data_IF_896118082632
#
_entry.id   IF_896118082632
#
_cell.length_a   1.000
_cell.length_b   1.000
_cell.length_c   1.000
_cell.angle_alpha   90.00
_cell.angle_beta   90.00
_cell.angle_gamma   90.00
#
_symmetry.space_group_name_H-M   'P 1'
#
loop_
_entity.id
_entity.type
_entity.pdbx_description
1 polymer ?
#
# COMPACT_ATOMS: atom_id res chain seq x y z
N UNK A 1 1.26 -19.57 -19.94
CA UNK A 1 1.84 -17.99 -20.61
C UNK A 1 1.14 -17.14 -20.08
N UNK A 2 0.88 -15.95 -19.34
CA UNK A 2 0.69 -15.02 -19.05
C UNK A 2 0.51 -14.23 -20.78
N UNK A 3 -0.62 -13.76 -21.29
CA UNK A 3 -0.88 -13.11 -22.23
C UNK A 3 -1.15 -11.90 -22.26
N UNK A 4 -0.81 -10.78 -21.94
CA UNK A 4 -1.21 -9.19 -22.19
C UNK A 4 -2.58 -9.20 -22.76
N UNK A 5 -2.70 -9.43 -24.34
CA UNK A 5 -4.10 -8.85 -25.10
C UNK A 5 -5.35 -9.85 -24.91
N UNK A 6 -4.82 -11.02 -24.07
CA UNK A 6 -6.07 -11.97 -23.74
C UNK A 6 -6.71 -11.68 -22.40
N UNK A 7 -5.86 -10.89 -21.58
CA UNK A 7 -6.54 -10.62 -20.37
C UNK A 7 -7.03 -9.35 -20.44
N UNK A 8 -6.66 -8.61 -21.40
CA UNK A 8 -7.65 -7.15 -21.46
C UNK A 8 -9.01 -7.58 -22.18
N UNK A 9 -8.51 -8.39 -23.32
CA UNK A 9 -9.70 -9.18 -24.15
C UNK A 9 -10.76 -9.42 -23.41
N UNK A 10 -10.70 -10.61 -22.36
CA UNK A 10 -11.22 -11.16 -20.89
C UNK A 10 -12.40 -10.22 -20.58
N UNK A 11 -11.28 -8.54 -19.85
CA UNK A 11 -11.95 -7.82 -19.46
C UNK A 11 -12.74 -7.18 -19.91
N UNK A 12 -12.88 -6.82 -21.43
CA UNK A 12 -13.28 -5.92 -21.83
C UNK A 12 -14.70 -6.68 -22.05
N UNK A 13 -14.46 -7.94 -22.79
CA UNK A 13 -15.45 -8.85 -23.30
C UNK A 13 -16.70 -8.64 -21.89
N UNK A 14 -15.97 -9.06 -20.56
CA UNK A 14 -16.69 -9.64 -19.45
C UNK A 14 -17.78 -7.91 -18.47
N UNK A 15 -16.31 -6.86 -19.11
CA UNK A 15 -17.59 -5.54 -18.16
C UNK A 15 -18.36 -5.11 -20.01
N UNK A 16 -18.27 -5.35 -21.15
CA UNK A 16 -18.85 -5.04 -22.17
C UNK A 16 -18.80 -3.26 -22.65
N UNK A 17 -17.63 -3.04 -22.28
CA UNK A 17 -16.79 -1.97 -23.21
C UNK A 17 -15.11 -2.09 -23.44
N UNK A 18 -14.81 -1.04 -24.68
CA UNK A 18 -13.42 -1.78 -25.09
C UNK A 18 -12.63 -0.42 -23.58
N UNK A 19 -11.11 -0.89 -23.91
CA UNK A 19 -10.37 -0.34 -22.75
C UNK A 19 -10.21 1.10 -23.33
N UNK A 20 -10.58 2.46 -22.50
CA UNK A 20 -10.44 3.78 -22.77
C UNK A 20 -9.24 4.07 -22.15
N UNK A 21 -8.55 3.36 -21.55
CA UNK A 21 -7.22 4.33 -20.59
C UNK A 21 -6.20 3.52 -21.68
N UNK A 22 -5.27 4.20 -22.61
CA UNK A 22 -4.42 3.76 -23.85
C UNK A 22 -2.93 3.27 -23.43
N UNK A 23 -2.55 3.60 -22.18
CA UNK A 23 -1.25 4.04 -21.67
C UNK A 23 -0.89 2.24 -20.84
N UNK A 24 -2.24 2.25 -20.10
CA UNK A 24 -2.50 0.65 -19.35
C UNK A 24 -1.80 -0.50 -19.94
N UNK A 25 -2.20 -0.65 -21.44
CA UNK A 25 -1.71 -2.19 -21.97
C UNK A 25 -0.47 -2.44 -22.27
N UNK A 26 0.55 -1.32 -22.16
CA UNK A 26 1.95 -1.09 -22.78
C UNK A 26 2.41 -1.64 -20.94
N UNK A 27 1.81 -1.36 -19.92
CA UNK A 27 1.99 -1.72 -18.61
C UNK A 27 2.22 -3.13 -18.57
N UNK A 28 1.04 -3.48 -18.79
CA UNK A 28 0.78 -4.75 -18.59
C UNK A 28 1.93 -5.88 -19.61
N UNK A 29 1.81 -5.46 -21.18
CA UNK A 29 2.38 -5.98 -21.74
C UNK A 29 3.69 -6.14 -21.19
N UNK A 30 4.54 -5.22 -20.59
CA UNK A 30 5.85 -5.18 -20.02
C UNK A 30 5.87 -5.97 -18.54
N UNK A 31 4.93 -5.78 -17.65
CA UNK A 31 5.40 -6.78 -16.67
C UNK A 31 5.04 -8.41 -16.82
N UNK A 32 3.89 -8.78 -18.08
CA UNK A 32 4.01 -9.95 -18.38
C UNK A 32 4.93 -11.10 -19.25
N UNK A 33 5.69 -9.47 -19.91
CA UNK A 33 7.32 -10.05 -20.68
C UNK A 33 8.32 -10.29 -19.25
N UNK A 34 8.42 -9.32 -18.17
CA UNK A 34 9.34 -9.34 -17.58
C UNK A 34 8.58 -10.74 -16.09
N UNK A 35 7.55 -10.64 -16.18
CA UNK A 35 7.21 -12.54 -15.41
C UNK A 35 7.59 -13.57 -16.20
N UNK A 36 7.46 -13.79 -17.89
CA UNK A 36 7.96 -14.91 -18.77
C UNK A 36 9.81 -14.62 -18.59
N UNK A 37 10.34 -13.68 -18.23
CA UNK A 37 11.94 -14.16 -18.26
C UNK A 37 12.53 -13.82 -16.78
N UNK A 38 11.79 -13.20 -15.98
CA UNK A 38 12.73 -13.37 -14.82
C UNK A 38 12.08 -13.97 -13.15
N UNK A 39 10.48 -14.40 -13.50
CA UNK A 39 9.99 -15.03 -12.42
C UNK A 39 8.85 -16.61 -13.10
N UNK A 40 9.79 -17.19 -13.43
CA UNK A 40 9.14 -18.67 -13.40
C UNK A 40 8.20 -19.30 -12.72
N UNK A 41 7.18 -19.22 -12.81
CA UNK A 41 5.75 -19.61 -11.78
C UNK A 41 5.55 -21.17 -12.13
N UNK A 42 4.94 -21.82 -10.70
CA UNK A 42 3.94 -22.99 -11.41
C UNK A 42 3.32 -23.31 -11.75
N UNK A 43 2.13 -24.10 -11.86
CA UNK A 43 0.84 -23.93 -13.05
C UNK A 43 -0.27 -22.81 -12.37
N UNK A 44 -0.24 -23.40 -10.30
CA UNK A 44 -1.32 -22.51 -9.89
C UNK A 44 -0.76 -21.29 -9.49
N UNK A 45 0.82 -21.16 -9.17
CA UNK A 45 1.04 -19.43 -9.45
C UNK A 45 0.62 -18.66 -11.02
N UNK A 46 0.86 -19.52 -11.71
CA UNK A 46 0.57 -18.51 -13.17
C UNK A 46 -1.11 -18.21 -13.16
N UNK A 47 -1.62 -19.18 -12.66
CA UNK A 47 -3.00 -18.76 -12.99
C UNK A 47 -3.76 -18.38 -12.12
N UNK A 48 -3.05 -18.21 -10.95
CA UNK A 48 -3.05 -17.20 -10.10
C UNK A 48 -3.07 -15.55 -10.33
N UNK A 49 -1.76 -15.39 -10.96
CA UNK A 49 -1.34 -14.17 -11.29
C UNK A 49 -2.61 -13.93 -12.12
N UNK A 50 -2.43 -14.67 -13.35
CA UNK A 50 -3.57 -14.69 -14.27
C UNK A 50 -5.28 -13.92 -13.74
N UNK A 51 -5.46 -14.32 -12.56
CA UNK A 51 -6.84 -14.24 -12.43
C UNK A 51 -6.94 -12.63 -11.49
N UNK A 52 -5.85 -12.70 -10.96
CA UNK A 52 -5.43 -11.08 -10.51
C UNK A 52 -5.19 -10.07 -11.24
N UNK A 53 -4.86 -10.03 -12.82
CA UNK A 53 -4.62 -9.48 -13.65
C UNK A 53 -6.06 -8.99 -14.42
N UNK A 54 -6.75 -10.44 -14.61
CA UNK A 54 -7.93 -10.08 -15.17
C UNK A 54 -9.10 -9.28 -14.19
N UNK A 55 -8.51 -9.57 -12.65
CA UNK A 55 -9.69 -8.96 -11.97
C UNK A 55 -9.60 -7.38 -11.98
N UNK A 56 -7.89 -6.79 -11.64
CA UNK A 56 -7.36 -5.69 -11.94
C UNK A 56 -8.30 -4.93 -13.17
N UNK A 57 -7.84 -6.02 -14.05
CA UNK A 57 -8.74 -5.15 -15.38
C UNK A 57 -10.29 -4.90 -15.34
N UNK A 58 -10.78 -6.09 -15.14
CA UNK A 58 -12.35 -5.90 -15.12
C UNK A 58 -12.76 -4.63 -14.34
N UNK A 59 -12.18 -4.43 -12.87
CA UNK A 59 -12.36 -3.43 -12.04
C UNK A 59 -11.77 -1.98 -12.22
N UNK A 60 -10.83 -2.17 -12.78
CA UNK A 60 -10.13 -0.97 -13.73
C UNK A 60 -11.52 -0.11 -14.73
N UNK A 61 -12.13 -1.44 -16.06
CA UNK A 61 -12.92 -0.87 -16.74
C UNK A 61 -14.27 -0.96 -16.42
N UNK A 62 -15.03 -1.35 -15.49
CA UNK A 62 -15.64 -1.30 -14.62
C UNK A 62 -16.04 0.54 -14.18
N UNK A 63 -15.10 0.83 -13.34
CA UNK A 63 -14.91 2.52 -13.20
C UNK A 63 -15.43 3.43 -14.15
N UNK A 64 -14.52 2.75 -15.05
CA UNK A 64 -14.51 3.47 -16.59
C UNK A 64 -16.00 3.52 -17.21
N UNK A 65 -16.37 2.43 -17.29
CA UNK A 65 -18.38 2.04 -17.57
C UNK A 65 -18.83 3.24 -17.04
N UNK A 66 -18.77 3.17 -15.33
CA UNK A 66 -19.43 3.92 -14.90
C UNK A 66 -19.50 5.33 -14.83
N UNK A 67 -18.03 5.84 -15.21
CA UNK A 67 -18.00 7.22 -15.36
C UNK A 67 -18.65 7.43 -17.01
N UNK A 68 -18.71 6.56 -17.81
CA UNK A 68 -18.99 6.82 -19.49
C UNK A 68 -20.85 6.61 -19.26
N UNK A 69 -21.29 6.41 -18.14
CA UNK A 69 -22.78 6.04 -17.78
C UNK A 69 -23.37 7.17 -17.01
N UNK A 70 -22.59 7.70 -16.36
CA UNK A 70 -22.60 8.66 -14.75
C UNK A 70 -21.71 9.67 -15.15
N UNK A 71 -20.81 10.69 -15.94
CA UNK A 71 -20.17 11.82 -16.07
C UNK A 71 -19.57 12.41 -15.41
N UNK A 72 -21.04 12.96 -14.32
CA UNK A 72 -20.71 13.26 -12.93
C UNK A 72 -20.18 12.96 -11.53
N UNK A 73 -19.66 11.37 -12.02
CA UNK A 73 -18.86 10.97 -11.31
C UNK A 73 -17.23 11.50 -11.19
N UNK A 74 -16.50 11.97 -12.49
CA UNK A 74 -15.46 12.47 -12.95
C UNK A 74 -15.61 13.73 -12.02
N UNK A 75 -16.59 14.58 -11.57
CA UNK A 75 -16.50 16.11 -11.61
C UNK A 75 -16.40 15.71 -10.05
N UNK A 76 -16.52 14.61 -9.29
CA UNK A 76 -16.81 14.67 -7.52
C UNK A 76 -15.03 15.18 -7.11
N UNK A 77 -15.09 16.31 -6.37
CA UNK A 77 -13.72 16.25 -5.79
C UNK A 77 -13.36 15.63 -4.72
N UNK A 78 -12.03 15.14 -4.73
CA UNK A 78 -11.22 14.61 -3.95
C UNK A 78 -10.67 15.56 -3.34
N UNK A 79 -11.26 16.23 -2.45
CA UNK A 79 -10.22 17.41 -1.44
C UNK A 79 -9.50 16.91 -0.78
N UNK A 80 -8.57 17.77 -0.66
CA UNK A 80 -7.34 17.72 0.01
C UNK A 80 -6.81 15.89 0.63
N UNK A 81 -6.36 15.44 0.21
CA UNK A 81 -6.56 13.74 0.52
C UNK A 81 -5.27 13.63 1.09
N UNK A 82 -5.26 12.86 2.56
CA UNK A 82 -4.13 12.87 3.29
C UNK A 82 -3.26 11.20 3.07
N UNK A 83 -2.15 11.02 2.46
CA UNK A 83 -1.36 10.23 2.16
C UNK A 83 -0.84 9.50 3.34
N UNK A 84 -1.08 8.78 4.00
CA UNK A 84 -0.46 7.60 4.57
C UNK A 84 0.35 6.46 3.71
N UNK A 85 2.15 7.35 4.41
CA UNK A 85 3.07 6.29 3.81
C UNK A 85 4.20 6.03 4.34
N UNK A 86 5.28 5.61 4.16
CA UNK A 86 6.57 5.41 4.47
C UNK A 86 7.49 4.06 3.71
N UNK A 87 8.42 3.37 4.26
CA UNK A 87 8.49 2.80 4.14
C UNK A 87 8.17 1.41 4.13
N UNK A 88 7.78 0.31 3.65
CA UNK A 88 7.31 -0.71 3.97
C UNK A 88 7.56 -1.41 5.10
N UNK A 89 6.35 -2.48 5.71
CA UNK A 89 6.74 -2.21 6.89
C UNK A 89 7.46 -1.65 8.18
N UNK A 90 7.40 -0.49 8.07
CA UNK A 90 7.44 0.88 8.68
C UNK A 90 6.33 1.05 10.08
N UNK A 91 5.60 0.14 10.00
CA UNK A 91 4.11 0.40 10.76
C UNK A 91 2.92 0.95 10.35
N UNK A 92 3.00 1.45 9.39
CA UNK A 92 2.03 2.31 8.44
C UNK A 92 0.76 1.25 8.73
N UNK A 93 0.72 0.37 8.63
CA UNK A 93 -0.65 -0.65 9.01
C UNK A 93 -1.03 -0.45 10.48
N UNK A 94 -0.55 -0.42 11.12
CA UNK A 94 -0.72 -0.14 13.12
C UNK A 94 -1.11 1.59 12.83
N UNK A 95 -0.64 2.07 12.38
CA UNK A 95 -0.61 3.77 12.12
C UNK A 95 -2.04 3.69 11.69
N UNK A 96 -2.82 3.31 10.37
CA UNK A 96 -3.66 2.93 9.45
C UNK A 96 -5.07 3.02 10.38
N UNK A 97 -5.02 1.80 10.73
CA UNK A 97 -6.23 1.64 11.72
C UNK A 97 -6.31 2.54 13.05
N UNK A 98 -5.15 3.08 13.49
CA UNK A 98 -5.82 4.30 14.82
C UNK A 98 -5.87 5.84 13.96
N UNK A 99 -5.10 5.85 12.86
CA UNK A 99 -6.42 7.09 12.23
C UNK A 99 -7.51 6.71 11.64
N UNK A 100 -7.46 5.13 10.95
CA UNK A 100 -9.08 5.13 10.95
C UNK A 100 -9.99 5.10 12.12
N UNK A 101 -9.65 5.83 13.36
CA UNK A 101 -10.48 5.90 14.54
C UNK A 101 -10.84 7.44 14.38
N UNK A 102 -10.49 8.45 13.48
CA UNK A 102 -11.36 9.95 12.95
C UNK A 102 -12.37 9.55 12.22
N UNK A 103 -13.51 9.66 12.56
CA UNK A 103 -14.74 9.11 11.72
C UNK A 103 -14.38 10.48 10.60
N UNK A 104 -14.09 11.87 10.50
CA UNK A 104 -13.97 12.60 9.96
C UNK A 104 -13.47 12.46 8.63
N UNK A 105 -12.48 11.51 8.73
CA UNK A 105 -11.79 10.45 7.28
C UNK A 105 -12.40 9.38 6.75
N UNK A 106 -12.74 9.02 5.08
CA UNK A 106 -12.89 8.32 4.50
C UNK A 106 -11.95 7.51 4.40
N UNK A 107 -11.55 5.88 4.72
CA UNK A 107 -10.05 5.20 4.28
C UNK A 107 -10.93 4.01 3.27
N UNK A 108 -10.43 3.57 2.23
CA UNK A 108 -10.80 2.40 1.62
C UNK A 108 -10.73 1.38 2.35
N UNK A 109 -12.16 0.46 2.32
CA UNK A 109 -12.42 -0.76 3.22
C UNK A 109 -11.73 -1.92 2.46
N UNK A 110 -11.55 -3.05 3.07
CA UNK A 110 -10.82 -4.50 2.38
C UNK A 110 -12.12 -4.64 1.61
N UNK A 111 -13.59 -4.56 1.12
CA UNK A 111 -14.32 -5.19 0.51
C UNK A 111 -14.07 -4.40 -0.45
N UNK A 112 -13.92 -2.76 0.02
CA UNK A 112 -14.37 -2.10 -1.17
C UNK A 112 -12.78 -2.26 -2.18
N UNK A 113 -11.67 -2.23 -1.89
CA UNK A 113 -10.69 -2.59 -2.25
C UNK A 113 -10.65 -4.01 -3.77
N UNK A 114 -10.92 -5.19 -2.77
CA UNK A 114 -11.38 -6.36 -4.10
C UNK A 114 -12.47 -6.23 -5.16
N UNK A 115 -13.41 -5.57 -4.34
CA UNK A 115 -14.95 -5.42 -5.37
C UNK A 115 -15.39 -3.91 -5.03
N UNK A 116 -15.25 -2.89 -6.06
CA UNK A 116 -15.52 -1.54 -5.74
C UNK A 116 -16.53 -1.12 -6.43
N UNK A 117 -17.08 -1.89 -7.78
CA UNK A 117 -18.27 -1.60 -8.23
C UNK A 117 -19.76 -2.61 -7.84
N UNK A 118 -20.53 -2.08 -7.68
CA UNK A 118 -21.07 -0.88 -8.12
C UNK A 118 -20.95 0.13 -7.02
N UNK A 119 -20.88 1.34 -7.22
CA UNK A 119 -20.82 3.03 -6.34
C UNK A 119 -21.37 2.83 -5.33
N UNK A 120 -20.79 2.30 -4.31
CA UNK A 120 -21.93 2.24 -2.79
C UNK A 120 -23.01 2.88 -2.42
N UNK A 121 -22.55 4.37 -2.80
CA UNK A 121 -23.63 4.90 -2.85
C UNK A 121 -24.82 5.06 -3.58
N UNK A 122 -24.85 4.61 -4.75
CA UNK A 122 -25.56 4.36 -6.02
C UNK A 122 -26.58 2.86 -5.84
N UNK A 123 -25.90 1.87 -5.42
CA UNK A 123 -26.50 0.63 -4.73
C UNK A 123 -26.09 0.19 -3.49
N UNK A 124 -26.59 1.03 -2.42
CA UNK A 124 -26.27 0.69 -1.23
C UNK A 124 -26.93 -1.04 -0.84
N UNK A 125 -27.78 -1.57 -1.26
CA UNK A 125 -28.04 -3.26 -1.48
C UNK A 125 -26.64 -4.17 -1.53
N UNK A 126 -25.90 -3.67 -2.32
CA UNK A 126 -24.80 -4.39 -2.96
C UNK A 126 -23.60 -4.20 -1.77
N UNK A 127 -23.79 -3.38 -0.51
CA UNK A 127 -22.54 -3.12 0.05
C UNK A 127 -23.07 -4.42 1.44
N UNK A 128 -23.75 -4.96 1.62
CA UNK A 128 -23.47 -6.06 2.82
C UNK A 128 -23.79 -7.36 1.83
N UNK A 129 -24.28 -7.18 0.53
CA UNK A 129 -23.54 -8.67 -0.43
C UNK A 129 -22.02 -8.74 -0.65
N UNK A 130 -21.22 -7.67 -0.48
CA UNK A 130 -20.13 -7.93 -0.87
C UNK A 130 -19.04 -7.88 0.24
N UNK A 131 -19.27 -7.03 1.45
CA UNK A 131 -18.83 -7.76 2.85
C UNK A 131 -18.91 -8.95 3.33
N UNK A 132 -20.19 -9.16 3.01
CA UNK A 132 -20.27 -11.09 3.13
C UNK A 132 -19.51 -12.17 2.41
N UNK A 133 -19.62 -11.36 0.93
CA UNK A 133 -18.41 -12.38 0.09
C UNK A 133 -16.98 -11.98 0.31
N UNK A 134 -16.42 -10.87 0.84
CA UNK A 134 -15.62 -10.22 1.24
C UNK A 134 -15.12 -11.37 2.57
N UNK A 135 -15.84 -11.72 3.61
CA UNK A 135 -15.97 -12.57 4.67
C UNK A 135 -15.70 -13.95 4.16
N UNK A 136 -16.25 -14.36 3.44
CA UNK A 136 -16.20 -16.23 2.53
C UNK A 136 -15.57 -16.00 1.33
N UNK A 137 -14.87 -15.04 1.47
CA UNK A 137 -13.28 -15.11 0.47
C UNK A 137 -11.83 -15.19 1.51
N UNK A 138 -12.18 -14.49 2.79
CA UNK A 138 -11.05 -14.46 3.55
C UNK A 138 -10.94 -15.85 4.56
N UNK A 139 -12.13 -16.37 4.65
CA UNK A 139 -11.79 -18.04 4.99
C UNK A 139 -11.28 -18.91 3.91
N UNK A 140 -11.44 -18.88 3.13
CA UNK A 140 -11.37 -19.71 1.47
C UNK A 140 -9.64 -19.53 1.91
N UNK A 141 -9.30 -18.54 2.30
CA UNK A 141 -7.52 -18.23 2.11
C UNK A 141 -6.46 -18.84 3.03
N UNK A 142 -5.73 -19.31 2.64
CA UNK A 142 -4.63 -20.51 3.26
C UNK A 142 -4.17 -19.24 3.88
N UNK A 143 -4.13 -19.37 5.08
CA UNK A 143 -3.09 -19.11 6.80
C UNK A 143 -1.90 -19.36 6.61
N UNK A 144 -1.15 -18.89 6.61
CA UNK A 144 0.80 -19.27 7.11
C UNK A 144 1.22 -18.63 8.05
N UNK A 145 1.92 -18.81 8.82
CA UNK A 145 2.82 -18.66 9.78
C UNK A 145 3.20 -17.18 9.74
N UNK A 146 2.93 -16.37 10.14
CA UNK A 146 3.02 -14.34 10.16
C UNK A 146 2.03 -13.84 9.08
N UNK A 147 1.62 -14.57 8.98
CA UNK A 147 0.10 -13.79 7.49
C UNK A 147 -0.44 -12.96 8.48
N UNK A 148 -0.84 -13.37 9.76
CA UNK A 148 -1.41 -12.69 10.93
C UNK A 148 -0.93 -10.86 10.87
N UNK A 149 0.35 -11.47 11.14
CA UNK A 149 1.49 -9.89 10.99
C UNK A 149 1.56 -9.14 10.41
N UNK A 150 1.08 -9.75 8.87
CA UNK A 150 0.95 -8.62 7.20
C UNK A 150 -0.08 -7.95 7.25
N UNK A 151 -1.42 -9.07 7.41
CA UNK A 151 -2.82 -7.39 7.86
C UNK A 151 -3.39 -8.05 9.03
N UNK A 152 -4.19 -7.44 9.76
CA UNK A 152 -5.50 -7.47 10.73
C UNK A 152 -6.19 -8.17 10.00
N UNK A 153 -6.58 -9.17 10.32
CA UNK A 153 -7.88 -9.77 9.75
C UNK A 153 -9.41 -9.27 10.50
N UNK A 154 -10.41 -7.97 9.69
CA UNK A 154 -11.25 -7.05 10.41
C UNK A 154 -12.00 -6.72 8.85
N UNK A 155 -13.28 -7.34 9.34
CA UNK A 155 -14.27 -7.64 8.22
C UNK A 155 -15.21 -6.53 7.55
N UNK A 156 -14.30 -5.21 7.93
CA UNK A 156 -14.80 -3.98 7.63
C UNK A 156 -13.45 -3.22 7.61
N UNK A 157 -12.36 -3.77 7.77
CA UNK A 157 -11.13 -2.89 8.17
C UNK A 157 -10.88 -2.52 6.60
N UNK A 158 -9.70 -0.88 7.21
CA UNK A 158 -8.75 -0.45 6.20
C UNK A 158 -8.04 -1.33 5.66
N UNK A 159 -7.81 -0.48 4.03
CA UNK A 159 -6.77 -1.59 2.95
C UNK A 159 -6.09 -0.47 2.65
N UNK A 160 -5.33 -1.07 1.69
CA UNK A 160 -4.57 0.21 1.12
C UNK A 160 -4.40 0.16 -0.92
N UNK A 161 -3.94 1.37 -0.52
CA UNK A 161 -4.21 2.27 -1.97
C UNK A 161 -3.93 1.00 -3.37
N UNK A 162 -2.80 0.03 -2.76
CA UNK A 162 -2.01 -0.97 -3.63
C UNK A 162 -3.00 -1.94 -4.92
N UNK A 163 -4.28 -1.98 -4.34
CA UNK A 163 -5.19 -2.30 -5.32
C UNK A 163 -5.82 -1.79 -6.14
N UNK A 164 -5.87 -0.12 -6.19
CA UNK A 164 -6.49 0.62 -7.38
C UNK A 164 -5.07 0.81 -7.99
N UNK A 165 -3.81 0.96 -7.80
CA UNK A 165 -2.59 1.05 -8.33
C UNK A 165 -2.47 -0.08 -9.40
N UNK A 166 -2.65 -1.46 -8.52
CA UNK A 166 -2.53 -2.32 -9.46
C UNK A 166 -3.22 -2.40 -10.94
N UNK A 167 -4.30 -2.32 -10.97
CA UNK A 167 -5.10 -1.69 -12.12
C UNK A 167 -4.84 -0.92 -13.35
N UNK A 168 -3.54 -0.79 -12.87
CA UNK A 168 -3.30 0.16 -14.07
C UNK A 168 -1.40 -0.28 -13.87
N UNK A 169 -1.04 -1.26 -12.99
CA UNK A 169 0.25 -2.34 -13.07
C UNK A 169 1.23 -1.20 -12.95
N UNK A 170 0.92 -0.04 -12.09
CA UNK A 170 1.93 1.03 -11.77
C UNK A 170 1.61 1.13 -10.31
N UNK A 171 1.87 -0.64 -9.42
CA UNK A 171 2.40 -0.60 -8.39
C UNK A 171 3.39 -1.52 -8.03
N UNK A 172 4.21 -0.76 -6.80
CA UNK A 172 5.66 -1.42 -6.73
C UNK A 172 5.08 -2.55 -6.08
N UNK A 173 4.48 -2.94 -5.27
CA UNK A 173 4.08 -3.63 -4.77
C UNK A 173 4.13 -5.28 -5.31
N UNK A 174 4.02 -5.02 -6.71
CA UNK A 174 4.52 -5.99 -7.90
C UNK A 174 5.40 -6.57 -7.72
N UNK A 175 6.77 -5.73 -7.49
CA UNK A 175 8.03 -6.68 -7.14
C UNK A 175 8.10 -7.39 -5.86
N UNK A 176 7.36 -6.69 -5.23
CA UNK A 176 7.04 -7.75 -4.01
C UNK A 176 6.82 -9.58 -3.71
N UNK A 177 5.46 -9.50 -4.86
CA UNK A 177 4.43 -10.28 -5.28
C UNK A 177 5.85 -11.11 -6.59
N UNK A 178 6.50 -10.57 -6.70
CA UNK A 178 6.92 -11.77 -8.56
C UNK A 178 8.54 -10.60 -8.04
N UNK A 179 9.22 -11.73 -8.95
CA UNK A 179 10.74 -11.13 -8.99
C UNK A 179 10.50 -10.34 -10.33
N UNK A 180 10.37 -8.72 -10.77
CA UNK A 180 10.25 -8.26 -11.92
C UNK A 180 11.02 -6.82 -11.74
N UNK A 181 12.27 -7.32 -11.33
CA UNK A 181 13.38 -5.63 -11.28
C UNK A 181 13.47 -4.96 -12.54
N UNK A 182 13.68 -5.38 -13.74
CA UNK A 182 13.59 -4.40 -15.23
C UNK A 182 12.10 -3.96 -14.90
N UNK A 183 11.16 -4.22 -14.79
CA UNK A 183 9.62 -3.73 -14.46
C UNK A 183 9.61 -2.95 -13.38
N UNK A 184 10.49 -3.04 -12.07
CA UNK A 184 10.02 -2.11 -11.30
C UNK A 184 11.30 -0.82 -11.54
N UNK A 185 12.35 -1.04 -12.22
CA UNK A 185 12.80 0.17 -12.79
C UNK A 185 12.08 1.23 -13.54
N UNK A 186 11.70 0.37 -15.28
CA UNK A 186 10.89 0.60 -15.75
C UNK A 186 10.08 1.67 -15.38
N UNK A 187 8.93 1.04 -14.55
CA UNK A 187 7.91 1.84 -13.30
C UNK A 187 8.32 3.28 -12.73
N UNK A 188 9.75 2.59 -12.52
CA UNK A 188 10.40 4.22 -11.63
C UNK A 188 10.95 5.44 -12.70
N UNK A 189 10.85 5.05 -13.96
CA UNK A 189 11.71 5.87 -15.18
C UNK A 189 11.23 6.25 -15.99
N UNK A 190 10.08 5.17 -16.60
CA UNK A 190 9.07 5.40 -17.60
C UNK A 190 7.91 4.69 -17.57
N UNK A 191 7.27 4.36 -17.01
CA UNK A 191 5.72 4.28 -16.07
C UNK A 191 5.09 5.52 -16.21
N UNK A 192 4.11 6.12 -17.28
CA UNK A 192 3.25 7.38 -16.78
C UNK A 192 2.75 6.71 -15.26
N UNK A 193 3.44 7.02 -14.02
CA UNK A 193 2.30 7.00 -12.83
C UNK A 193 1.40 8.21 -12.50
N UNK A 194 1.18 9.45 -13.22
CA UNK A 194 0.40 10.29 -13.22
C UNK A 194 -0.80 9.59 -13.81
N UNK A 195 -1.26 8.88 -14.55
CA UNK A 195 -1.80 7.95 -14.74
C UNK A 195 -2.41 6.88 -14.49
N UNK A 196 -1.67 6.07 -13.68
CA UNK A 196 -1.91 5.54 -12.63
C UNK A 196 -2.63 5.79 -11.39
N UNK A 197 -2.25 7.55 -10.69
CA UNK A 197 -3.22 8.22 -9.91
C UNK A 197 -4.36 8.55 -10.43
N UNK A 198 -4.16 9.11 -11.83
CA UNK A 198 -5.74 9.24 -12.19
C UNK A 198 -6.66 8.53 -11.97
N UNK A 199 -6.06 7.19 -12.28
CA UNK A 199 -7.09 5.47 -12.46
C UNK A 199 -7.27 5.62 -10.67
N UNK A 200 -6.12 5.82 -9.78
CA UNK A 200 -6.86 5.38 -8.52
C UNK A 200 -7.87 6.77 -8.12
N UNK A 201 -7.49 7.86 -8.36
CA UNK A 201 -8.57 8.88 -8.55
C UNK A 201 -9.95 8.72 -8.83
N UNK A 202 -10.13 7.95 -9.67
CA UNK A 202 -11.39 7.65 -10.48
C UNK A 202 -12.10 6.71 -9.53
N UNK A 203 -11.15 5.87 -9.11
CA UNK A 203 -12.04 4.51 -8.42
C UNK A 203 -12.37 5.13 -6.84
N UNK A 204 -11.72 5.85 -6.29
CA UNK A 204 -12.14 6.80 -5.45
C UNK A 204 -13.57 7.33 -5.55
N UNK A 205 -13.33 8.25 -7.17
CA UNK A 205 -14.66 9.02 -7.36
C UNK A 205 -15.96 8.21 -7.58
N UNK A 206 -15.63 6.79 -7.92
CA UNK A 206 -16.24 6.03 -7.90
C UNK A 206 -17.23 5.72 -6.35
N UNK A 207 -16.04 5.41 -5.37
CA UNK A 207 -16.48 5.40 -3.83
C UNK A 207 -17.74 6.14 -3.18
N UNK A 208 -17.19 7.54 -3.92
CA UNK A 208 -17.48 8.69 -2.84
C UNK A 208 -19.32 9.21 -3.43
N UNK A 209 -19.25 9.17 -4.75
CA UNK A 209 -20.18 9.51 -5.48
C UNK A 209 -22.04 8.85 -4.89
N UNK A 210 -22.36 9.97 -4.75
CA UNK A 210 -23.87 9.29 -3.76
C UNK A 210 -23.50 9.28 -2.19
N UNK A 211 -22.11 9.14 -1.62
CA UNK A 211 -21.94 8.93 -0.34
C UNK A 211 -21.80 10.22 0.03
N UNK A 212 -22.03 9.87 1.47
CA UNK A 212 -21.64 10.83 2.66
C UNK A 212 -20.12 11.48 2.31
N UNK A 213 -19.79 12.95 1.84
CA UNK A 213 -18.91 13.43 1.70
C UNK A 213 -17.85 13.80 2.51
N UNK A 214 -16.40 12.84 2.78
CA UNK A 214 -15.68 12.76 3.74
C UNK A 214 -13.85 12.84 2.98
N UNK A 215 -13.02 13.51 3.55
CA UNK A 215 -11.63 13.87 3.12
C UNK A 215 -11.29 12.24 3.29
N UNK A 216 -10.69 11.90 2.10
CA UNK A 216 -10.08 10.75 1.93
C UNK A 216 -8.25 10.66 2.81
N UNK A 217 -8.64 9.81 3.60
CA UNK A 217 -7.00 8.93 4.18
C UNK A 217 -6.69 8.05 3.32
N UNK A 218 -5.56 7.60 2.47
CA UNK A 218 -5.42 7.03 1.92
C UNK A 218 -3.82 6.11 1.71
N UNK A 219 -3.58 5.03 2.43
CA UNK A 219 -2.54 4.76 2.68
C UNK A 219 -2.18 3.52 1.73
N UNK A 220 -0.92 3.86 1.66
CA UNK A 220 0.29 2.57 0.85
C UNK A 220 1.38 2.82 0.86
N UNK A 221 2.45 2.24 1.57
CA UNK A 221 4.11 2.62 2.21
C UNK A 221 4.37 3.07 0.30
N UNK A 222 4.34 2.42 -0.40
CA UNK A 222 4.98 2.97 -1.69
C UNK A 222 4.81 4.21 -2.20
N UNK A 223 3.89 5.06 -2.03
CA UNK A 223 3.29 6.68 -2.31
C UNK A 223 4.39 7.02 -2.49
N UNK A 224 5.64 6.74 -1.64
CA UNK A 224 7.00 7.77 -1.55
C UNK A 224 7.48 7.55 -2.80
N UNK A 225 7.20 6.52 -3.39
CA UNK A 225 7.73 6.63 -4.82
C UNK A 225 7.53 7.54 -5.86
N UNK A 226 6.09 8.06 -6.09
CA UNK A 226 5.17 9.22 -6.63
C UNK A 226 4.93 10.41 -6.36
N UNK A 227 5.39 11.02 -5.01
CA UNK A 227 4.60 11.74 -4.48
C UNK A 227 4.62 13.16 -5.37
N UNK A 228 6.00 13.20 -6.19
CA UNK A 228 5.21 14.28 -7.64
C UNK A 228 4.28 14.44 -8.36
N UNK A 229 3.89 12.83 -8.67
CA UNK A 229 2.70 12.02 -9.62
C UNK A 229 1.68 12.57 -8.90
N UNK A 230 1.57 12.24 -7.29
CA UNK A 230 0.59 12.47 -6.51
C UNK A 230 -0.32 14.06 -6.68
N UNK A 231 0.91 14.78 -6.28
CA UNK A 231 0.60 16.14 -6.50
C UNK A 231 -0.07 16.73 -7.71
N UNK A 232 0.34 16.19 -8.64
CA UNK A 232 -0.47 16.32 -10.18
C UNK A 232 -1.50 16.12 -10.24
N UNK A 233 -2.03 15.20 -9.41
CA UNK A 233 -3.00 14.56 -9.72
C UNK A 233 -3.97 15.14 -8.35
N UNK A 234 -3.77 15.77 -7.54
CA UNK A 234 -3.74 16.23 -6.37
C UNK A 234 -3.36 17.35 -5.70
N UNK A 235 -3.35 18.63 -6.53
CA UNK A 235 -2.58 19.14 -6.15
C UNK A 235 -2.68 20.08 -4.38
N UNK A 236 -3.69 19.42 -4.08
CA UNK A 236 -3.61 20.20 -2.09
C UNK A 236 -3.59 18.87 -1.20
N UNK A 237 -2.80 17.60 -1.95
CA UNK A 237 -2.50 16.35 -0.96
C UNK A 237 -1.45 16.77 0.22
N UNK A 238 -1.98 16.01 1.01
CA UNK A 238 -1.07 16.07 2.81
C UNK A 238 -0.41 14.54 2.75
N UNK A 239 0.70 14.75 3.56
CA UNK A 239 1.57 13.13 3.60
C UNK A 239 1.70 13.18 4.68
N UNK A 240 1.67 12.29 5.35
CA UNK A 240 2.16 11.62 6.43
C UNK A 240 2.95 10.20 6.86
N UNK A 241 4.17 10.58 6.82
CA UNK A 241 5.41 9.27 6.98
C UNK A 241 5.52 8.87 7.74
N UNK A 242 5.35 7.61 7.96
CA UNK A 242 6.03 6.91 9.37
C UNK A 242 7.16 6.39 8.83
N UNK A 243 8.08 6.70 9.75
CA UNK A 243 9.99 6.06 9.93
C UNK A 243 10.42 5.30 10.55
N UNK A 244 11.00 4.15 10.80
CA UNK A 244 11.34 3.06 11.68
C UNK A 244 12.59 2.85 10.95
N UNK A 245 13.71 2.10 11.78
CA UNK A 245 14.94 1.69 11.53
C UNK A 245 14.46 0.59 10.07
N UNK A 246 15.41 1.29 9.08
CA UNK A 246 15.97 0.75 7.73
C UNK A 246 16.06 -0.77 7.73
N UNK A 247 17.43 -0.91 8.52
CA UNK A 247 18.21 -2.28 8.68
C UNK A 247 16.80 -3.45 9.08
N UNK A 248 16.01 -3.03 10.16
CA UNK A 248 14.93 -3.94 10.26
C UNK A 248 13.81 -3.68 9.28
N UNK A 249 13.23 -3.07 8.59
CA UNK A 249 12.46 -2.75 7.69
C UNK A 249 12.93 -4.08 6.65
N UNK A 250 14.47 -3.32 6.18
CA UNK A 250 14.95 -4.48 5.03
C UNK A 250 15.04 -5.83 5.36
N UNK A 251 14.93 -6.28 6.46
CA UNK A 251 14.72 -8.14 7.39
C UNK A 251 13.07 -8.24 6.85
N UNK A 252 12.24 -7.44 7.49
CA UNK A 252 10.74 -7.77 7.37
C UNK A 252 10.75 -7.86 5.96
N UNK A 253 10.79 -7.11 5.20
CA UNK A 253 9.98 -6.96 3.93
C UNK A 253 10.96 -8.08 3.16
N UNK A 254 12.15 -8.79 3.29
CA UNK A 254 12.61 -9.54 2.67
C UNK A 254 11.90 -10.72 3.00
N UNK A 255 11.50 -10.94 4.70
CA UNK A 255 10.81 -12.17 5.02
C UNK A 255 9.63 -11.90 4.28
N UNK A 256 8.88 -11.32 3.87
CA UNK A 256 7.69 -11.16 3.22
C UNK A 256 7.95 -11.19 1.63
N UNK A 257 8.75 -11.27 1.18
CA UNK A 257 8.55 -11.02 -0.31
C UNK A 257 8.96 -12.50 -0.13
N UNK A 258 10.02 -13.13 0.39
CA UNK A 258 10.26 -14.54 -0.03
C UNK A 258 8.89 -15.45 0.28
N UNK A 259 8.36 -15.47 1.11
CA UNK A 259 7.25 -16.22 1.73
C UNK A 259 6.08 -15.89 0.37
N UNK A 260 6.04 -14.58 -0.38
CA UNK A 260 4.92 -14.08 -1.10
C UNK A 260 5.58 -14.55 -2.48
N UNK A 261 6.83 -14.89 -2.57
CA UNK A 261 7.40 -15.19 -4.08
C UNK A 261 7.32 -16.43 -3.75
N UNK A 262 7.19 -17.39 -2.87
CA UNK A 262 7.42 -19.04 -2.79
C UNK A 262 6.04 -19.68 -3.16
N UNK A 263 5.11 -18.92 -2.78
CA UNK A 263 3.66 -19.31 -2.83
C UNK A 263 3.49 -19.47 -4.64
N UNK A 264 3.95 -18.69 -5.24
CA UNK A 264 3.75 -18.26 -6.44
C UNK A 264 4.86 -19.13 -7.68
N UNK A 265 6.45 -18.91 -7.61
CA UNK A 265 7.50 -19.70 -7.71
C UNK A 265 7.28 -20.99 -8.34
N UNK A 266 7.58 -21.61 -9.66
CA UNK A 266 7.90 -22.92 -9.98
C UNK A 266 8.85 -23.71 -9.25
N UNK A 267 9.94 -23.10 -8.76
CA UNK A 267 10.99 -23.83 -7.51
C UNK A 267 11.63 -22.63 -6.82
N UNK A 268 12.26 -23.55 -5.80
CA UNK A 268 12.45 -22.69 -4.32
C UNK A 268 12.74 -21.62 -4.66
N UNK A 269 12.78 -20.41 -4.27
CA UNK A 269 12.95 -19.00 -4.47
C UNK A 269 14.40 -19.02 -3.18
N UNK A 270 15.33 -18.17 -3.63
CA UNK A 270 16.38 -17.85 -3.34
C UNK A 270 16.22 -16.71 -2.16
N UNK A 271 16.45 -16.93 -1.00
CA UNK A 271 16.69 -16.23 0.32
C UNK A 271 17.62 -14.81 -0.02
N UNK A 272 18.96 -15.23 -0.43
CA UNK A 272 20.10 -14.47 -0.97
C UNK A 272 19.48 -12.83 -1.28
N UNK A 273 19.23 -13.99 -2.95
CA UNK A 273 18.48 -12.83 -3.93
C UNK A 273 17.20 -12.31 -3.43
N UNK A 274 16.69 -12.87 -2.74
CA UNK A 274 15.81 -11.56 -2.28
C UNK A 274 15.69 -10.55 -1.25
N UNK A 275 16.91 -10.87 -0.38
CA UNK A 275 17.45 -10.32 0.43
C UNK A 275 18.10 -8.69 -0.56
N UNK A 276 18.69 -8.78 -1.71
CA UNK A 276 19.68 -8.22 -2.47
C UNK A 276 18.36 -7.06 -3.10
N UNK A 277 17.36 -7.83 -3.87
CA UNK A 277 16.31 -7.32 -4.69
C UNK A 277 15.47 -6.39 -3.11
N UNK A 278 15.27 -6.53 -2.33
CA UNK A 278 14.85 -5.94 -1.25
C UNK A 278 15.93 -4.80 -0.58
N UNK A 279 16.93 -4.74 -0.60
CA UNK A 279 18.02 -3.87 -0.74
C UNK A 279 17.54 -2.74 -1.11
N UNK A 280 18.05 -3.12 -2.50
CA UNK A 280 17.75 -1.79 -3.86
C UNK A 280 16.69 -1.76 -3.50
N UNK A 281 15.34 -2.01 -3.65
CA UNK A 281 14.02 -1.38 -3.42
C UNK A 281 13.76 -0.83 -2.39
N UNK A 282 14.39 -0.71 -1.29
CA UNK A 282 14.21 0.27 0.15
C UNK A 282 15.06 0.83 -0.51
N UNK A 283 16.37 1.27 -0.70
CA UNK A 283 17.35 2.25 -1.34
C UNK A 283 16.60 3.16 -2.26
N UNK A 284 16.21 2.62 -3.32
CA UNK A 284 15.15 3.45 -4.06
C UNK A 284 13.98 4.51 -3.47
N UNK A 285 13.43 3.90 -2.46
CA UNK A 285 12.70 4.46 -1.50
C UNK A 285 13.32 5.67 -0.95
N UNK A 286 14.49 5.22 -0.29
CA UNK A 286 15.03 6.40 0.76
C UNK A 286 15.64 7.95 -0.34
N UNK A 287 16.19 7.12 -1.63
CA UNK A 287 16.43 8.12 -2.21
C UNK A 287 15.37 9.27 -2.56
N UNK A 288 14.03 8.16 -3.17
CA UNK A 288 12.73 9.22 -3.31
C UNK A 288 12.30 10.21 -2.16
N UNK A 289 12.35 9.54 -0.90
CA UNK A 289 11.73 10.36 -0.18
C UNK A 289 12.46 11.10 0.53
N UNK A 290 14.22 11.34 0.25
CA UNK A 290 15.59 12.37 0.60
C UNK A 290 14.84 13.82 -0.14
N UNK A 291 14.99 13.33 -1.72
CA UNK A 291 14.72 13.90 -2.66
C UNK A 291 13.33 15.10 -2.62
N UNK A 292 12.55 14.05 -2.56
CA UNK A 292 11.03 14.92 -2.38
C UNK A 292 11.55 15.88 -0.66
N UNK A 293 11.64 15.59 0.42
CA UNK A 293 11.90 16.32 1.84
C UNK A 293 13.04 17.40 1.32
N UNK A 294 13.66 17.39 0.77
CA UNK A 294 14.68 18.37 0.34
C UNK A 294 14.62 19.33 -1.00
N UNK A 295 13.39 19.05 -1.17
CA UNK A 295 12.57 19.70 -2.86
C UNK A 295 11.75 20.59 -1.74
N UNK A 296 10.97 21.09 -3.00
CA UNK A 296 9.95 22.71 -2.65
C UNK A 296 8.68 22.10 -1.90
N UNK A 297 8.44 20.77 -2.15
CA UNK A 297 7.14 20.27 -1.53
C UNK A 297 7.31 19.66 -0.42
N UNK A 298 8.56 19.51 0.51
CA UNK A 298 8.84 18.64 1.52
C UNK A 298 8.07 19.21 2.65
N UNK A 299 8.02 20.39 2.72
CA UNK A 299 7.37 21.13 4.20
C UNK A 299 5.95 20.11 3.98
N UNK A 300 5.27 19.49 3.33
CA UNK A 300 4.04 18.97 3.20
C UNK A 300 4.06 17.61 3.69
N UNK A 301 4.82 17.12 4.51
CA UNK A 301 4.95 15.83 4.75
C UNK A 301 4.99 16.03 6.12
N UNK A 302 4.10 15.26 6.88
CA UNK A 302 4.38 15.21 8.61
C UNK A 302 4.95 13.73 8.55
N UNK A 303 6.19 14.36 8.99
CA UNK A 303 7.04 12.41 9.79
C UNK A 303 6.52 12.38 10.97
N UNK A 304 6.46 10.95 11.00
CA UNK A 304 6.01 10.13 12.01
C UNK A 304 7.18 8.78 12.38
N UNK A 305 7.79 9.31 13.99
CA UNK A 305 8.04 8.11 14.49
C UNK A 305 7.65 7.15 14.36
N UNK A 306 7.86 6.04 14.31
CA UNK A 306 7.02 4.53 14.73
C UNK A 306 7.29 4.43 16.27
N UNK A 307 7.95 4.78 16.70
CA UNK A 307 8.99 3.98 18.44
C UNK A 307 8.02 5.36 19.46
N UNK A 308 7.74 6.01 18.80
CA UNK A 308 6.91 7.35 19.92
C UNK A 308 5.47 6.75 19.45
N UNK A 309 4.83 6.24 18.31
CA UNK A 309 3.38 6.40 17.54
C UNK A 309 3.28 5.10 18.58
N UNK A 310 4.02 4.11 18.96
CA UNK A 310 3.61 2.61 19.76
C UNK A 310 4.12 3.10 21.34
N UNK A 311 4.53 3.84 21.58
CA UNK A 311 4.70 4.63 22.64
C UNK A 311 3.65 5.62 23.98
N UNK A 312 3.34 6.67 22.60
CA UNK A 312 2.24 7.20 22.95
C UNK A 312 1.13 7.68 22.04
N UNK A 313 0.49 6.52 21.19
CA UNK A 313 -0.20 6.62 19.57
C UNK A 313 -1.48 7.78 20.23
N UNK A 314 -1.77 8.44 21.52
CA UNK A 314 -2.81 9.58 21.46
C UNK A 314 -1.97 10.69 21.67
N UNK A 315 -0.57 10.98 21.86
CA UNK A 315 0.03 12.30 21.24
C UNK A 315 0.81 12.46 20.26
N UNK A 316 0.80 11.26 19.68
CA UNK A 316 1.72 11.28 18.26
C UNK A 316 0.32 11.35 17.36
N UNK A 317 -1.21 11.05 17.37
CA UNK A 317 -2.43 11.41 16.78
C UNK A 317 -2.35 12.75 16.88
N UNK A 318 -2.26 13.68 18.19
CA UNK A 318 -2.31 15.01 18.07
C UNK A 318 -1.13 15.94 17.64
N UNK A 319 0.00 15.28 17.34
CA UNK A 319 0.90 15.74 16.98
C UNK A 319 0.11 15.63 15.16
N UNK A 320 0.55 14.79 14.78
CA UNK A 320 -0.06 14.49 13.39
C UNK A 320 -1.29 15.14 13.08
N UNK A 321 -2.12 14.94 13.69
CA UNK A 321 -3.24 16.66 13.47
C UNK A 321 -3.04 17.84 13.24
N UNK A 322 -2.22 18.19 14.52
CA UNK A 322 -1.41 19.77 14.39
C UNK A 322 -0.55 20.08 12.99
N UNK A 323 -0.35 18.72 12.29
CA UNK A 323 0.86 19.30 11.14
C UNK A 323 0.29 19.18 10.29
N UNK A 324 -1.31 18.30 10.51
CA UNK A 324 -2.16 18.71 9.10
C UNK A 324 -3.23 20.08 8.88
N UNK A 325 -2.73 20.49 10.09
CA UNK A 325 -3.63 21.74 10.34
C UNK A 325 -5.07 21.77 10.69
N UNK A 326 -5.05 20.38 11.87
CA UNK A 326 -6.65 20.51 12.46
C UNK A 326 -6.67 20.15 13.58
N UNK A 327 -7.83 20.25 14.70
CA UNK A 327 -7.81 19.86 15.82
C UNK A 327 -7.78 17.88 16.13
N UNK A 328 -7.26 17.39 17.14
CA UNK A 328 -7.75 15.67 17.52
C UNK A 328 -8.44 15.85 18.31
N UNK A 329 -9.72 15.77 18.21
CA UNK A 329 -11.17 15.62 18.98
C UNK A 329 -11.14 14.66 20.70
N UNK A 330 -11.56 15.00 21.51
CA UNK A 330 -11.05 14.17 22.55
C UNK A 330 -11.97 12.44 22.25
N UNK A 331 -13.11 12.15 22.11
CA UNK A 331 -13.76 11.36 21.00
C UNK A 331 -12.66 10.40 19.85
N UNK A 332 -11.80 10.99 19.12
CA UNK A 332 -10.72 10.48 18.72
C UNK A 332 -9.70 9.88 19.03
N UNK A 333 -9.17 10.92 20.30
CA UNK A 333 -8.37 10.49 21.27
C UNK A 333 -8.78 8.82 21.99
N UNK A 334 -10.07 9.08 22.59
CA UNK A 334 -10.38 8.00 23.15
C UNK A 334 -10.50 6.78 22.54
N UNK A 335 -10.82 7.06 21.12
CA UNK A 335 -11.16 5.54 20.10
C UNK A 335 -9.47 5.28 19.45
N UNK A 336 -8.77 6.38 19.70
CA UNK A 336 -7.49 5.75 19.61
C UNK A 336 -6.78 5.14 20.46
N UNK A 337 -7.28 5.36 21.94
CA UNK A 337 -6.59 4.37 23.06
C UNK A 337 -6.77 3.22 23.32
N UNK A 338 -8.60 3.40 23.01
CA UNK A 338 -9.86 2.09 22.67
C UNK A 338 -9.11 1.24 22.34
N UNK A 339 -8.58 1.30 21.18
CA UNK A 339 -8.07 0.18 19.88
C UNK A 339 -6.72 -0.15 20.41
N UNK A 340 -5.92 1.10 20.72
CA UNK A 340 -4.66 0.71 21.32
C UNK A 340 -4.74 -0.43 22.25
N UNK A 341 -5.23 0.05 23.47
CA UNK A 341 -5.31 -1.18 24.25
C UNK A 341 -5.98 -2.71 24.13
N UNK A 342 -6.74 -2.54 23.07
CA UNK A 342 -7.49 -3.70 22.50
C UNK A 342 -6.60 -4.82 21.88
N UNK A 343 -5.21 -3.90 21.10
CA UNK A 343 -4.42 -4.52 20.16
C UNK A 343 -3.37 -4.65 21.05
N UNK A 344 -2.51 -5.32 21.55
CA UNK A 344 -1.62 -5.19 22.48
C UNK A 344 -0.39 -5.88 21.22
N UNK A 345 0.83 -5.47 21.01
CA UNK A 345 1.94 -5.75 20.42
C UNK A 345 1.97 -6.97 20.53
N UNK A 346 2.06 -7.93 21.85
CA UNK A 346 2.85 -9.20 22.03
C UNK A 346 1.67 -10.44 20.93
N UNK A 347 0.60 -10.19 20.72
CA UNK A 347 0.04 -10.65 20.13
C UNK A 347 -0.07 -10.54 18.64
N UNK A 348 1.47 -10.27 18.46
CA UNK A 348 1.70 -10.35 16.90
C UNK A 348 3.33 -10.63 16.73
N UNK A 349 3.68 -12.01 17.90
CA UNK A 349 4.92 -12.91 17.21
C UNK A 349 6.07 -12.30 17.59
N UNK A 350 7.69 -12.66 18.04
CA UNK A 350 8.82 -12.05 17.68
C UNK A 350 8.92 -12.20 16.57
N UNK A 351 9.37 -11.34 16.06
CA UNK A 351 10.14 -10.72 15.11
C UNK A 351 11.53 -11.58 15.00
N UNK A 352 11.52 -13.74 15.10
CA UNK A 352 12.69 -13.81 14.48
C UNK A 352 12.99 -14.16 12.88
N UNK A 353 13.78 -12.79 12.72
CA UNK A 353 14.45 -12.75 11.51
C UNK A 353 15.47 -11.87 11.67
N UNK A 354 16.42 -12.70 10.74
CA UNK A 354 18.02 -11.60 10.85
C UNK A 354 18.39 -11.41 9.03
N UNK A 355 18.88 -10.14 8.98
CA UNK A 355 19.54 -9.87 7.94
C UNK A 355 20.70 -10.65 7.15
N UNK A 356 21.31 -11.51 8.11
CA UNK A 356 22.02 -12.68 7.66
C UNK A 356 21.26 -13.84 6.60
N UNK A 357 19.95 -14.55 7.51
CA UNK A 357 19.05 -15.05 6.70
C UNK A 357 19.27 -14.94 5.40
N UNK A 358 18.81 -13.78 4.82
CA UNK A 358 18.82 -12.93 3.22
C UNK A 358 20.39 -12.54 3.06
N UNK A 359 21.52 -13.36 3.67
CA UNK A 359 22.90 -12.61 2.85
C UNK A 359 22.91 -11.30 2.94
N UNK A 360 22.70 -10.41 3.92
CA UNK A 360 22.96 -9.17 4.15
C UNK A 360 23.46 -8.72 5.54
N UNK A 361 25.07 -7.61 5.12
CA UNK A 361 25.46 -7.66 6.42
C UNK A 361 24.94 -6.72 7.13
N UNK A 362 24.90 -6.39 8.27
CA UNK A 362 24.27 -5.64 9.02
C UNK A 362 24.78 -4.53 8.90
N UNK A 363 25.88 -4.00 9.07
CA UNK A 363 26.81 -2.85 8.85
C UNK A 363 26.62 -2.01 7.56
N UNK A 364 26.51 -2.60 6.35
CA UNK A 364 26.96 -2.63 5.36
C UNK A 364 25.14 -1.85 4.96
N UNK A 365 24.24 -2.34 5.42
CA UNK A 365 22.77 -1.79 5.59
C UNK A 365 22.75 -0.80 6.56
N UNK A 366 23.11 -0.95 7.35
CA UNK A 366 23.53 0.47 8.27
C UNK A 366 24.49 1.57 7.72
N UNK A 367 25.18 1.20 7.00
CA UNK A 367 26.04 2.45 6.24
C UNK A 367 25.06 3.07 5.48
N UNK A 368 24.57 1.93 4.26
CA UNK A 368 23.32 2.51 3.22
C UNK A 368 22.71 3.66 3.50
N UNK A 369 22.17 3.26 4.71
CA UNK A 369 20.70 4.44 4.92
C UNK A 369 21.17 5.11 6.48
N UNK A 370 22.68 5.56 6.14
CA UNK A 370 23.11 6.26 7.94
C UNK A 370 22.87 7.68 7.35
N UNK A 371 22.53 8.21 6.19
CA UNK A 371 22.07 9.68 5.97
C UNK A 371 20.54 9.96 6.18
N UNK A 372 20.41 8.99 5.89
CA UNK A 372 18.45 9.10 6.02
C UNK A 372 18.15 8.63 7.75
N UNK A 373 18.58 8.06 8.27
CA UNK A 373 18.58 7.73 9.78
C UNK A 373 18.59 9.07 10.37
N UNK A 374 20.20 9.80 9.75
CA UNK A 374 20.27 11.14 10.80
C UNK A 374 19.54 12.35 10.40
N UNK A 375 18.87 12.22 9.01
CA UNK A 375 17.96 12.92 8.90
C UNK A 375 16.83 13.42 9.43
N UNK A 376 16.12 12.53 9.80
CA UNK A 376 15.08 12.34 10.06
C UNK A 376 15.23 11.27 11.62
N UNK A 377 16.63 11.63 12.31
CA UNK A 377 16.62 10.91 13.78
C UNK A 377 15.79 9.64 13.94
N UNK A 378 16.16 8.69 13.05
CA UNK A 378 15.64 7.48 13.41
C UNK A 378 16.69 6.60 14.15
N UNK A 379 16.32 6.01 15.05
CA UNK A 379 17.09 5.44 16.15
C UNK A 379 17.02 4.08 15.85
N UNK A 380 18.21 3.36 16.13
CA UNK A 380 18.15 1.88 15.72
C UNK A 380 17.09 0.66 16.51
N UNK A 381 16.36 -0.16 16.45
CA UNK A 381 15.28 -0.70 16.98
C UNK A 381 15.30 -1.41 17.81
N UNK A 382 16.46 -1.70 18.66
CA UNK A 382 16.70 -1.58 20.43
C UNK A 382 17.11 -0.25 20.71
N UNK A 383 17.66 0.66 20.37
CA UNK A 383 17.35 1.80 21.15
C UNK A 383 15.62 2.17 20.98
N UNK A 384 15.47 2.66 19.94
CA UNK A 384 13.63 2.71 19.62
C UNK A 384 12.82 2.08 20.64
N UNK A 385 13.07 1.04 20.63
CA UNK A 385 11.70 0.08 21.62
C UNK A 385 12.31 0.04 22.95
N UNK A 386 13.67 -0.04 23.31
CA UNK A 386 13.83 0.34 24.62
C UNK A 386 13.40 1.33 25.12
N UNK A 387 13.24 2.53 24.31
CA UNK A 387 13.05 4.30 24.60
C UNK A 387 11.46 4.15 24.72
N UNK A 388 10.60 3.11 23.97
CA UNK A 388 9.52 3.32 23.85
C UNK A 388 8.32 2.40 25.34
N UNK A 389 9.57 1.45 25.80
CA UNK A 389 9.28 0.79 26.83
C UNK A 389 9.24 1.37 28.28
N UNK A 390 10.27 1.98 28.31
CA UNK A 390 10.99 3.05 29.79
C UNK A 390 9.53 4.58 30.02
N UNK A 391 8.80 4.54 29.05
CA UNK A 391 7.16 5.31 28.78
C UNK A 391 6.23 4.99 29.86
N UNK A 392 6.13 3.48 30.55
CA UNK A 392 5.59 3.34 31.04
C UNK A 392 5.79 2.99 32.53
N UNK A 393 6.66 3.33 32.66
CA UNK A 393 7.76 2.54 34.34
C UNK A 393 7.64 4.08 35.08
#
# INVERSE_FOLDING_TARGET
MLDAAAIIAEAEAHVGIADPDPGVAENLARLTASLAETFPMSAAGEAQARRMLVTDSINRLESAKWVQQYPEIAEEPIVAPVFLMGLPRSGTTYFQYLFDRDPRFRLIRTWESIMPAPPPGFDPASVTRRRAAWVEIQKARAHFDGFEALHLYDEDGSDECHAFLEQSYGAAGLHNLYRVPAYFEWMLSGLDLVETYRIHKRQLQCLQWRSEPRPWALKYPNHVLAMDQILQVHPDARFVMTHRDPAQVVASIAKMTWNLRSQRAAAPVDKREVGQDMLAFIARHVERIMAFDAGPAGGRVVHVDYYALIADPVGEMRRIHAGLGIDTPEGVATAVQGWHAANPKNARGRNDYSLAEYGLDHDVVTATFAEYRRRFAIPSEGEGLSASQGVHS
#
